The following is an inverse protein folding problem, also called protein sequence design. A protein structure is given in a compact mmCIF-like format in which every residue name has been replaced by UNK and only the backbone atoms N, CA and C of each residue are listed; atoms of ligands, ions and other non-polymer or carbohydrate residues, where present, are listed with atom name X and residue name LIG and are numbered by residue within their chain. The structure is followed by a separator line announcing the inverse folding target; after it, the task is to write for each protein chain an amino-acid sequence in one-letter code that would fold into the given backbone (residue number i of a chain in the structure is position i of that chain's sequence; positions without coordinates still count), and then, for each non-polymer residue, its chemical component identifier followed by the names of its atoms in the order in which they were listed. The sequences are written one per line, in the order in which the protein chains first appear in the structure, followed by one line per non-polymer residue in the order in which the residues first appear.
data_IF_985243935961
#
_entry.id   IF_985243935961
#
_cell.length_a   1.000
_cell.length_b   1.000
_cell.length_c   1.000
_cell.angle_alpha   90.00
_cell.angle_beta   90.00
_cell.angle_gamma   90.00
#
_symmetry.space_group_name_H-M   'P 1'
#
loop_
_entity.id
_entity.type
_entity.pdbx_description
1 polymer ?
#
# COMPACT_ATOMS: atom_id res chain seq x y z
N UNK A 1 23.16 -1.91 -16.60
CA UNK A 1 22.18 -1.81 -18.19
C UNK A 1 21.93 -3.49 -18.49
N UNK A 2 20.98 -4.27 -17.94
CA UNK A 2 20.89 -5.22 -18.40
C UNK A 2 20.72 -5.41 -20.02
N UNK A 3 21.90 -6.03 -20.74
CA UNK A 3 21.34 -6.19 -22.10
C UNK A 3 20.58 -7.27 -22.03
N UNK A 4 19.40 -6.96 -22.85
CA UNK A 4 18.25 -8.27 -23.19
C UNK A 4 18.82 -8.78 -24.62
N UNK A 5 19.71 -10.28 -24.70
CA UNK A 5 19.75 -10.84 -26.13
C UNK A 5 18.94 -11.55 -26.23
N UNK A 6 18.67 -11.30 -27.85
CA UNK A 6 17.64 -11.81 -28.78
C UNK A 6 18.40 -13.01 -29.62
N UNK A 7 17.44 -14.13 -30.09
CA UNK A 7 17.44 -15.31 -30.07
C UNK A 7 18.89 -15.67 -31.45
N UNK A 8 18.73 -14.32 -31.49
CA UNK A 8 19.78 -13.94 -33.31
C UNK A 8 21.30 -14.17 -32.73
N UNK A 9 21.35 -13.42 -31.27
CA UNK A 9 22.43 -12.98 -30.69
C UNK A 9 23.21 -13.82 -29.70
N UNK A 10 22.23 -14.77 -29.06
CA UNK A 10 22.26 -15.82 -28.05
C UNK A 10 22.79 -16.78 -29.03
N UNK A 11 22.21 -17.10 -30.58
CA UNK A 11 22.99 -17.84 -31.42
C UNK A 11 24.37 -17.66 -31.65
N UNK A 12 24.86 -16.54 -32.05
CA UNK A 12 26.11 -16.10 -32.46
C UNK A 12 27.16 -16.19 -30.95
N UNK A 13 26.67 -16.05 -29.88
CA UNK A 13 27.60 -16.04 -28.94
C UNK A 13 27.85 -17.51 -28.18
N UNK A 14 26.82 -18.38 -28.58
CA UNK A 14 26.93 -19.60 -28.16
C UNK A 14 27.36 -20.59 -29.20
N UNK A 15 27.71 -20.17 -30.54
CA UNK A 15 28.44 -20.66 -31.77
C UNK A 15 27.39 -21.47 -32.44
N UNK A 16 26.17 -21.54 -32.01
CA UNK A 16 25.15 -22.64 -32.91
C UNK A 16 24.56 -21.67 -33.70
N UNK A 17 23.58 -22.97 -34.42
CA UNK A 17 22.61 -22.47 -35.27
C UNK A 17 21.25 -22.05 -34.72
N UNK A 18 20.35 -20.92 -35.17
CA UNK A 18 19.47 -19.97 -34.77
C UNK A 18 18.89 -21.25 -34.99
N UNK A 19 18.06 -22.25 -35.40
CA UNK A 19 17.41 -23.60 -35.44
C UNK A 19 17.41 -24.16 -34.47
N UNK A 20 18.99 -24.70 -34.16
CA UNK A 20 19.56 -25.54 -33.07
C UNK A 20 18.85 -24.80 -31.38
N UNK A 21 19.43 -23.70 -31.44
CA UNK A 21 18.78 -22.91 -30.13
C UNK A 21 17.69 -22.98 -29.99
N UNK A 22 16.54 -22.44 -31.09
CA UNK A 22 15.33 -22.75 -30.39
C UNK A 22 15.05 -24.37 -30.28
N UNK A 23 15.27 -25.09 -30.51
CA UNK A 23 14.98 -26.38 -30.28
C UNK A 23 15.03 -27.06 -29.06
N UNK A 24 16.33 -26.44 -28.51
CA UNK A 24 17.29 -26.77 -27.26
C UNK A 24 16.56 -25.52 -26.15
N UNK A 25 15.92 -24.51 -26.52
CA UNK A 25 15.22 -23.60 -25.38
C UNK A 25 13.70 -24.54 -25.71
N UNK A 26 13.43 -24.93 -26.35
CA UNK A 26 11.92 -25.60 -26.49
C UNK A 26 11.99 -27.02 -25.76
N UNK A 27 13.35 -27.52 -25.78
CA UNK A 27 13.12 -28.53 -25.00
C UNK A 27 13.54 -28.64 -23.02
N UNK A 28 13.85 -27.23 -22.93
CA UNK A 28 14.43 -26.46 -21.84
C UNK A 28 12.96 -26.07 -21.06
N UNK A 29 12.02 -25.51 -22.32
CA UNK A 29 10.35 -25.10 -21.61
C UNK A 29 9.91 -26.37 -21.61
N UNK A 30 9.99 -27.15 -21.66
CA UNK A 30 9.62 -29.07 -21.79
C UNK A 30 9.55 -29.20 -20.48
N UNK A 31 11.15 -29.05 -19.91
CA UNK A 31 11.26 -29.66 -18.69
C UNK A 31 11.25 -28.55 -17.54
N UNK A 32 10.42 -27.84 -18.18
CA UNK A 32 9.66 -26.85 -17.06
C UNK A 32 11.07 -25.40 -16.70
N UNK A 33 11.93 -25.03 -17.19
CA UNK A 33 12.39 -23.50 -17.62
C UNK A 33 11.85 -23.22 -18.35
N UNK A 34 11.60 -21.79 -17.52
CA UNK A 34 10.93 -20.38 -18.19
C UNK A 34 11.88 -19.69 -18.80
N UNK A 35 11.93 -18.70 -19.95
CA UNK A 35 12.56 -18.24 -20.13
C UNK A 35 11.83 -16.73 -20.40
N UNK A 36 12.51 -15.85 -20.15
CA UNK A 36 11.35 -14.23 -20.71
C UNK A 36 10.97 -14.28 -21.75
N UNK A 37 10.01 -13.44 -22.61
CA UNK A 37 9.53 -13.04 -23.71
C UNK A 37 9.21 -11.62 -23.59
N UNK A 38 9.58 -11.22 -24.75
CA UNK A 38 9.09 -10.20 -25.12
C UNK A 38 8.13 -9.21 -25.21
N UNK A 39 7.51 -8.03 -24.60
CA UNK A 39 6.20 -7.89 -25.08
C UNK A 39 5.10 -7.59 -26.37
N UNK A 40 5.96 -7.33 -26.82
CA UNK A 40 5.57 -6.66 -28.47
C UNK A 40 5.87 -8.27 -29.41
N UNK A 41 6.60 -8.90 -29.45
CA UNK A 41 6.85 -10.17 -30.69
C UNK A 41 6.71 -11.22 -29.94
N UNK A 42 6.57 -11.70 -28.29
CA UNK A 42 6.22 -12.62 -27.79
C UNK A 42 7.39 -13.46 -28.09
N UNK A 43 9.16 -12.85 -28.45
CA UNK A 43 9.95 -13.54 -28.67
C UNK A 43 10.76 -14.17 -27.54
N UNK A 44 11.63 -15.14 -27.35
CA UNK A 44 12.28 -15.16 -26.43
C UNK A 44 13.31 -14.58 -25.86
N UNK A 45 14.03 -13.67 -24.91
CA UNK A 45 14.72 -13.06 -24.74
C UNK A 45 15.58 -14.03 -23.65
N UNK A 46 16.88 -13.81 -24.18
CA UNK A 46 17.66 -14.66 -23.03
C UNK A 46 18.69 -13.23 -22.29
N UNK A 47 18.93 -13.76 -21.24
CA UNK A 47 19.95 -13.20 -19.60
C UNK A 47 21.15 -13.97 -20.06
N UNK A 48 21.55 -13.32 -19.19
CA UNK A 48 23.11 -13.92 -19.17
C UNK A 48 23.17 -15.11 -18.79
N UNK A 49 22.28 -14.71 -17.53
CA UNK A 49 22.02 -16.78 -16.79
C UNK A 49 21.73 -17.33 -17.87
N UNK A 50 21.05 -17.37 -18.32
CA UNK A 50 20.32 -18.44 -19.75
C UNK A 50 21.55 -19.15 -20.67
N UNK A 51 22.48 -17.99 -21.24
CA UNK A 51 23.54 -18.25 -22.43
C UNK A 51 24.33 -18.98 -21.19
N UNK A 52 25.04 -18.65 -19.97
CA UNK A 52 25.31 -19.72 -19.12
C UNK A 52 25.25 -21.18 -19.03
N UNK A 53 23.70 -21.29 -18.59
CA UNK A 53 23.10 -22.06 -18.56
C UNK A 53 23.22 -23.07 -19.92
N UNK A 54 22.58 -22.46 -21.24
CA UNK A 54 22.98 -22.89 -22.09
C UNK A 54 24.43 -23.77 -22.83
N UNK A 55 25.37 -22.75 -22.75
CA UNK A 55 26.94 -23.14 -22.81
C UNK A 55 26.79 -24.51 -21.59
N UNK A 56 26.79 -24.13 -20.15
CA UNK A 56 26.86 -25.47 -19.74
C UNK A 56 26.37 -27.14 -20.36
N UNK A 57 25.07 -26.63 -20.86
CA UNK A 57 24.17 -27.81 -21.94
C UNK A 57 25.11 -28.14 -22.92
N UNK A 58 25.46 -27.74 -23.67
CA UNK A 58 26.46 -27.94 -24.74
C UNK A 58 27.60 -28.39 -24.41
N UNK A 59 28.34 -27.99 -23.02
CA UNK A 59 29.45 -28.49 -22.77
C UNK A 59 29.16 -30.05 -22.16
N UNK A 60 28.14 -30.09 -21.90
CA UNK A 60 27.62 -31.77 -20.97
C UNK A 60 27.81 -33.10 -22.44
N UNK A 61 26.87 -32.06 -23.29
CA UNK A 61 26.23 -32.58 -24.72
C UNK A 61 27.61 -33.22 -25.18
N UNK A 62 28.60 -32.54 -25.54
CA UNK A 62 30.16 -32.66 -25.80
C UNK A 62 31.00 -33.55 -24.97
N UNK A 63 30.47 -34.02 -23.33
CA UNK A 63 31.11 -35.17 -22.89
C UNK A 63 30.00 -36.37 -22.96
N UNK A 64 29.51 -36.39 -23.92
CA UNK A 64 28.38 -37.94 -24.13
C UNK A 64 27.24 -37.76 -23.63
N UNK A 65 27.07 -36.62 -23.01
CA UNK A 65 25.60 -36.78 -22.26
C UNK A 65 24.52 -36.83 -23.59
N UNK A 66 22.88 -37.25 -23.60
CA UNK A 66 22.08 -37.10 -24.29
C UNK A 66 21.23 -35.76 -24.22
N UNK A 67 20.80 -35.23 -25.10
CA UNK A 67 20.30 -33.94 -25.08
C UNK A 67 19.24 -33.52 -23.68
N UNK A 68 18.32 -34.98 -24.29
CA UNK A 68 17.19 -34.59 -22.71
C UNK A 68 17.91 -34.74 -21.56
N UNK A 69 18.69 -35.29 -21.07
CA UNK A 69 19.44 -35.68 -20.17
C UNK A 69 19.86 -34.51 -19.35
N UNK A 70 20.68 -34.17 -20.42
CA UNK A 70 21.31 -32.69 -20.07
C UNK A 70 20.38 -31.70 -19.94
N UNK A 71 19.19 -31.52 -20.54
CA UNK A 71 18.60 -30.39 -20.74
C UNK A 71 17.56 -30.68 -18.69
N UNK A 72 17.27 -31.77 -18.96
CA UNK A 72 16.73 -32.13 -17.48
C UNK A 72 17.11 -31.57 -16.22
N UNK A 73 19.36 -32.30 -16.12
CA UNK A 73 19.92 -31.01 -14.94
C UNK A 73 19.79 -29.87 -15.01
N UNK A 74 20.07 -29.12 -16.58
CA UNK A 74 20.08 -27.95 -16.13
C UNK A 74 18.80 -27.85 -16.01
N UNK A 75 17.51 -27.40 -15.92
CA UNK A 75 16.19 -27.26 -15.78
C UNK A 75 16.52 -27.21 -14.32
N UNK A 76 16.44 -28.27 -13.58
CA UNK A 76 16.87 -28.90 -12.47
C UNK A 76 17.62 -27.53 -11.93
N UNK A 77 18.65 -26.88 -12.34
CA UNK A 77 19.61 -25.94 -11.77
C UNK A 77 19.20 -24.37 -11.42
N UNK A 78 18.69 -24.47 -12.85
CA UNK A 78 18.45 -22.88 -13.11
C UNK A 78 17.25 -22.70 -12.34
N UNK A 79 16.43 -23.42 -11.00
CA UNK A 79 15.53 -23.36 -10.17
C UNK A 79 16.36 -22.99 -9.27
N UNK A 80 17.34 -22.51 -9.19
CA UNK A 80 18.13 -22.54 -7.90
C UNK A 80 18.86 -20.89 -7.88
N UNK A 81 18.88 -20.05 -9.39
CA UNK A 81 19.76 -18.89 -9.38
C UNK A 81 18.43 -17.80 -9.16
N UNK A 82 17.97 -18.02 -9.76
CA UNK A 82 16.55 -16.90 -9.62
C UNK A 82 16.00 -16.36 -8.39
N UNK A 83 15.92 -17.98 -7.62
CA UNK A 83 15.01 -17.49 -6.44
C UNK A 83 15.74 -16.99 -4.97
N UNK A 84 16.96 -16.86 -5.41
CA UNK A 84 17.73 -16.19 -4.20
C UNK A 84 17.78 -14.68 -3.98
N UNK A 85 17.52 -13.46 -4.81
CA UNK A 85 17.27 -12.44 -4.93
C UNK A 85 15.72 -11.96 -5.11
N UNK A 86 14.59 -12.47 -5.49
CA UNK A 86 13.80 -12.21 -4.96
C UNK A 86 12.61 -12.73 -3.59
N UNK A 87 13.66 -13.49 -2.82
CA UNK A 87 13.54 -14.21 -1.74
C UNK A 87 13.92 -13.03 -0.68
N UNK A 88 15.10 -11.97 -1.11
CA UNK A 88 15.26 -11.38 0.25
C UNK A 88 14.33 -9.84 -0.21
N UNK A 89 13.87 -9.55 -1.42
CA UNK A 89 12.57 -8.55 -1.65
C UNK A 89 11.76 -8.90 -1.19
N UNK A 90 11.33 -10.11 -0.88
CA UNK A 90 9.86 -10.55 -0.39
C UNK A 90 9.93 -10.63 0.47
N UNK A 91 11.39 -10.96 1.54
CA UNK A 91 11.18 -11.06 2.81
C UNK A 91 11.52 -9.69 3.47
N UNK A 92 11.87 -8.35 2.55
CA UNK A 92 12.04 -7.07 2.89
C UNK A 92 9.99 -6.35 2.69
N UNK A 93 9.67 -6.71 1.91
CA UNK A 93 8.19 -6.45 1.56
C UNK A 93 7.11 -7.03 2.83
N UNK A 94 7.78 -8.44 3.17
CA UNK A 94 6.69 -8.63 4.59
C UNK A 94 6.99 -7.96 5.89
N UNK A 95 8.54 -7.39 5.86
CA UNK A 95 8.82 -6.55 7.22
C UNK A 95 8.45 -5.35 6.75
N UNK A 96 8.00 -5.09 5.70
CA UNK A 96 7.54 -3.64 5.55
C UNK A 96 6.38 -3.29 5.66
N UNK A 97 5.82 -4.32 5.40
CA UNK A 97 4.03 -4.65 5.63
C UNK A 97 3.89 -4.95 7.21
N UNK A 98 4.50 -5.95 8.17
CA UNK A 98 4.39 -5.78 9.41
C UNK A 98 4.73 -4.42 10.15
N UNK A 99 5.60 -3.67 9.59
CA UNK A 99 6.04 -2.46 10.39
C UNK A 99 4.48 -1.32 9.68
N UNK A 100 3.61 -1.51 8.67
CA UNK A 100 2.71 -0.68 8.13
C UNK A 100 1.56 -1.18 8.76
N UNK A 101 1.16 -2.03 9.22
CA UNK A 101 -0.04 -2.85 10.14
C UNK A 101 0.01 -2.26 11.64
N UNK A 102 1.39 -1.87 12.37
CA UNK A 102 1.92 -1.85 13.39
C UNK A 102 1.16 -0.39 13.48
N UNK A 103 1.95 0.72 12.58
CA UNK A 103 1.25 2.27 12.12
C UNK A 103 0.31 2.03 12.06
N UNK A 104 -0.66 1.59 11.47
CA UNK A 104 -1.96 1.59 11.36
C UNK A 104 -3.11 1.62 12.74
N UNK A 105 -2.45 0.45 13.84
CA UNK A 105 -3.29 -0.22 14.39
C UNK A 105 -2.71 1.25 15.51
N UNK A 106 -1.60 1.92 15.47
CA UNK A 106 -1.67 3.19 16.23
C UNK A 106 -2.20 4.21 16.35
N UNK A 107 -2.20 4.38 14.49
CA UNK A 107 -3.30 5.63 13.77
C UNK A 107 -5.04 5.65 14.53
N UNK A 108 -5.36 4.31 14.29
CA UNK A 108 -6.69 3.64 14.60
C UNK A 108 -6.85 4.14 16.32
N UNK A 109 -5.69 3.60 17.21
CA UNK A 109 -5.98 4.15 18.33
C UNK A 109 -6.21 5.81 19.15
N UNK A 110 -5.25 6.63 18.21
CA UNK A 110 -5.63 7.82 18.18
C UNK A 110 -6.57 8.57 17.46
N UNK A 111 -6.88 8.02 16.44
CA UNK A 111 -8.50 8.32 16.09
C UNK A 111 -9.32 8.25 16.92
N UNK A 112 -9.54 7.18 17.57
CA UNK A 112 -10.25 6.74 18.69
C UNK A 112 -10.61 7.13 19.82
N UNK A 113 -9.27 7.71 20.51
CA UNK A 113 -9.07 8.94 21.22
C UNK A 113 -9.47 10.45 20.86
N UNK A 114 -9.38 10.87 19.90
CA UNK A 114 -9.37 12.10 19.22
C UNK A 114 -11.07 12.04 18.95
N UNK A 115 -11.90 10.90 18.67
CA UNK A 115 -13.68 10.97 18.40
C UNK A 115 -14.05 10.93 20.14
N UNK A 116 -13.32 10.26 21.03
CA UNK A 116 -13.39 10.33 22.15
C UNK A 116 -13.78 11.77 23.07
N UNK A 117 -12.28 12.34 22.33
CA UNK A 117 -12.16 13.58 22.85
C UNK A 117 -13.57 15.09 22.59
N UNK A 118 -13.50 14.83 21.01
CA UNK A 118 -14.71 15.06 20.58
C UNK A 118 -16.36 15.10 21.23
N UNK A 119 -16.23 14.26 21.47
CA UNK A 119 -17.54 13.71 22.12
C UNK A 119 -17.87 14.51 23.45
N UNK A 120 -16.53 14.01 24.16
CA UNK A 120 -16.65 15.20 25.59
C UNK A 120 -17.08 16.22 25.33
N UNK A 121 -16.01 17.38 24.30
CA UNK A 121 -15.73 18.54 24.15
C UNK A 121 -17.45 18.86 23.52
N UNK A 122 -17.81 18.22 22.88
CA UNK A 122 -19.31 18.81 22.65
C UNK A 122 -20.68 18.84 23.39
N UNK A 123 -20.37 17.64 24.25
CA UNK A 123 -21.40 17.79 25.80
C UNK A 123 -21.25 18.81 26.69
N UNK A 124 -19.95 19.30 26.54
CA UNK A 124 -19.24 20.62 27.55
C UNK A 124 -20.13 21.47 26.00
N UNK A 125 -20.12 21.78 25.34
CA UNK A 125 -20.54 22.70 24.48
C UNK A 125 -21.95 23.23 24.76
N UNK A 126 -22.39 21.84 25.07
CA UNK A 126 -23.81 21.94 25.10
C UNK A 126 -24.78 22.10 26.43
N UNK A 127 -23.97 21.57 27.77
CA UNK A 127 -23.84 22.06 28.54
C UNK A 127 -23.77 23.34 29.04
N UNK A 128 -22.84 23.97 28.60
CA UNK A 128 -22.49 25.88 28.82
C UNK A 128 -23.99 26.39 27.88
N UNK A 129 -24.25 25.98 26.46
CA UNK A 129 -25.39 26.55 26.00
C UNK A 129 -26.72 26.61 27.20
N UNK A 130 -26.89 25.39 27.45
CA UNK A 130 -28.00 25.09 28.06
C UNK A 130 -27.94 26.48 30.03
N UNK A 131 -26.74 25.93 30.21
CA UNK A 131 -26.48 27.24 31.88
C UNK A 131 -26.61 28.34 31.05
N UNK A 132 -25.77 28.82 29.79
CA UNK A 132 -26.03 30.30 29.40
C UNK A 132 -27.91 30.78 29.03
N UNK A 133 -28.73 30.12 28.39
CA UNK A 133 -29.86 30.08 28.24
C UNK A 133 -30.85 30.36 29.82
N UNK A 134 -30.23 29.93 30.01
CA UNK A 134 -31.23 29.15 31.80
C UNK A 134 -30.76 30.93 32.65
N UNK A 135 -29.38 31.17 32.40
CA UNK A 135 -29.40 32.71 33.04
C UNK A 135 -29.90 33.69 32.66
N UNK A 136 -30.10 33.83 30.84
CA UNK A 136 -30.81 34.58 30.60
C UNK A 136 -32.03 34.89 30.68
N UNK A 137 -32.72 33.51 30.98
CA UNK A 137 -33.99 33.74 31.53
C UNK A 137 -34.28 34.28 32.76
N UNK A 138 -33.14 33.77 33.73
CA UNK A 138 -33.18 34.26 34.96
C UNK A 138 -33.55 36.04 35.55
N UNK A 139 -32.36 36.43 34.09
CA UNK A 139 -32.08 37.72 34.28
C UNK A 139 -33.36 38.71 33.76
N UNK A 140 -34.10 37.79 32.58
CA UNK A 140 -35.22 38.51 32.38
C UNK A 140 -36.90 38.16 33.28
N UNK A 141 -36.71 37.36 34.18
CA UNK A 141 -37.59 37.41 35.16
C UNK A 141 -37.62 38.27 36.16
N UNK A 142 -35.72 38.56 36.82
CA UNK A 142 -35.54 40.01 37.23
C UNK A 142 -36.17 40.93 36.93
N UNK A 143 -35.76 41.41 35.45
CA UNK A 143 -35.92 42.51 34.73
C UNK A 143 -37.34 42.97 34.74
N UNK A 144 -38.18 42.35 34.56
CA UNK A 144 -39.37 41.93 34.80
C UNK A 144 -40.27 42.47 36.09
N UNK A 145 -39.68 41.57 37.07
CA UNK A 145 -40.11 42.02 38.50
C UNK A 145 -39.20 43.11 39.22
N UNK A 146 -38.79 43.78 38.63
CA UNK A 146 -38.00 45.39 38.75
C UNK A 146 -39.21 46.14 38.29
N UNK A 147 -39.40 45.76 37.00
CA UNK A 147 -40.12 46.69 36.26
C UNK A 147 -41.44 46.79 36.98
N UNK A 148 -42.61 45.88 37.53
CA UNK A 148 -43.63 45.63 37.86
C UNK A 148 -43.48 46.64 38.65
N UNK A 149 -42.09 45.93 39.96
CA UNK A 149 -42.31 47.02 41.29
C UNK A 149 -42.40 48.77 41.21
N UNK A 150 -41.49 49.11 40.14
CA UNK A 150 -41.21 50.23 40.10
C UNK A 150 -42.61 51.15 39.73
N UNK A 151 -43.20 49.96 38.43
CA UNK A 151 -44.38 50.77 38.49
C UNK A 151 -45.79 50.73 39.31
N UNK A 152 -45.18 50.09 40.35
CA UNK A 152 -46.63 50.29 41.83
C UNK A 152 -45.83 50.84 42.53
N UNK A 153 -44.58 51.92 42.31
CA UNK A 153 -44.47 52.41 43.62
C UNK A 153 -44.40 54.12 42.20
N UNK A 154 -44.87 54.18 41.24
CA UNK A 154 -45.57 55.61 40.55
C UNK A 154 -45.65 56.85 41.22
N UNK A 155 -45.64 58.17 41.00
CA UNK A 155 -45.40 58.87 42.06
C UNK A 155 -46.96 59.13 42.28
N UNK A 156 -46.80 59.33 43.78
CA UNK A 156 -48.58 59.63 44.45
C UNK A 156 -49.12 61.29 44.22
N UNK A 157 -49.82 61.63 43.09
CA UNK A 157 -49.92 62.83 42.27
C UNK A 157 -50.70 63.57 43.82
N UNK A 158 -50.10 64.73 44.20
CA UNK A 158 -50.63 65.64 45.02
C UNK A 158 -51.73 66.08 44.82
N UNK A 159 -52.93 65.77 44.80
CA UNK A 159 -54.32 66.29 44.91
C UNK A 159 -54.20 68.30 44.58
N UNK A 160 -53.74 68.41 43.59
CA UNK A 160 -53.72 70.15 43.29
C UNK A 160 -55.47 70.77 43.41
N UNK A 161 -55.34 71.56 44.57
CA UNK A 161 -56.92 72.36 44.94
C UNK A 161 -58.08 72.16 44.36
N UNK A 162 -58.69 71.93 45.68
CA UNK A 162 -60.22 72.57 44.90
C UNK A 162 -60.96 73.27 46.35
N UNK A 163 -61.32 74.51 46.42
CA UNK A 163 -62.02 75.28 47.19
C UNK A 163 -61.86 75.77 48.37
#
# INVERSE_FOLDING_TARGET
MEQSIFTTEAARNLGVGVSTLRKYAALLEAKGYEFERDHHNNGRIFKEEDLVLLSSMLQKMEEGMSVESAAELMAGQGKKSSSSSQSKDLQEFIAQIKDLEVQQASLTEMNHHLVKQVEILTEKIEEREREQQLFRLIEESRKKKKRKGITFLGPLNPLAGKR
#
